data_IF_411547773257
#
_entry.id   IF_411547773257
#
_cell.length_a   1.000
_cell.length_b   1.000
_cell.length_c   1.000
_cell.angle_alpha   90.00
_cell.angle_beta   90.00
_cell.angle_gamma   90.00
#
_symmetry.space_group_name_H-M   'P 1'
#
loop_
_entity.id
_entity.type
_entity.pdbx_description
1 polymer ?
#
# COMPACT_ATOMS: atom_id res chain seq x y z
N UNK A 1 -20.63 3.09 -2.95
CA UNK A 1 -19.44 4.52 -2.58
C UNK A 1 -18.25 4.57 -3.31
N UNK A 2 -17.89 5.78 -3.61
CA UNK A 2 -16.96 6.11 -4.37
C UNK A 2 -15.58 5.21 -4.47
N UNK A 3 -15.41 4.63 -3.18
CA UNK A 3 -14.35 3.86 -2.99
C UNK A 3 -14.53 2.24 -3.98
N UNK A 4 -15.95 1.89 -3.51
CA UNK A 4 -15.89 0.52 -4.29
C UNK A 4 -15.93 0.09 -5.88
N UNK A 5 -15.93 1.65 -6.50
CA UNK A 5 -15.43 1.54 -8.11
C UNK A 5 -14.50 1.55 -8.73
N UNK A 6 -13.50 2.66 -8.45
CA UNK A 6 -11.86 2.96 -8.35
C UNK A 6 -11.23 1.62 -7.51
N UNK A 7 -11.48 1.04 -6.31
CA UNK A 7 -10.43 0.39 -5.52
C UNK A 7 -11.36 -1.30 -6.43
N UNK A 8 -11.93 -1.86 -6.72
CA UNK A 8 -12.38 -2.96 -6.76
C UNK A 8 -11.34 -2.83 -7.80
N UNK A 9 -10.87 -2.73 -9.00
CA UNK A 9 -10.28 -2.77 -9.75
C UNK A 9 -8.62 -3.17 -9.59
N UNK A 10 -8.27 -1.93 -8.62
CA UNK A 10 -6.78 -2.16 -8.29
C UNK A 10 -6.67 -3.62 -7.21
N UNK A 11 -8.05 -3.92 -6.18
CA UNK A 11 -7.58 -5.19 -5.19
C UNK A 11 -8.16 -5.89 -5.66
N UNK A 12 -8.56 -6.26 -7.16
CA UNK A 12 -9.32 -7.36 -7.49
C UNK A 12 -7.60 -8.16 -8.67
N UNK A 13 -6.78 -7.02 -9.00
CA UNK A 13 -5.30 -7.27 -9.21
C UNK A 13 -4.22 -7.26 -8.58
N UNK A 14 -4.34 -6.35 -7.21
CA UNK A 14 -3.40 -7.10 -6.37
C UNK A 14 -3.85 -8.29 -5.47
N UNK A 15 -4.95 -8.76 -5.28
CA UNK A 15 -5.19 -10.35 -4.79
C UNK A 15 -5.11 -11.20 -6.11
N UNK A 16 -4.35 -11.29 -6.66
CA UNK A 16 -4.03 -11.83 -8.79
C UNK A 16 -2.55 -12.05 -8.31
N UNK A 17 -2.06 -10.97 -8.17
CA UNK A 17 -0.97 -11.03 -7.72
C UNK A 17 -0.37 -11.78 -6.35
N UNK A 18 -0.96 -11.32 -5.47
CA UNK A 18 -0.35 -12.37 -3.87
C UNK A 18 -1.07 -13.47 -4.24
N UNK A 19 -2.17 -14.03 -4.98
CA UNK A 19 -1.90 -15.46 -5.37
C UNK A 19 -1.45 -16.05 -6.25
N UNK A 20 -0.51 -15.43 -6.86
CA UNK A 20 0.65 -16.05 -8.06
C UNK A 20 1.41 -15.70 -7.09
N UNK A 21 2.21 -14.98 -5.85
CA UNK A 21 3.35 -15.21 -5.23
C UNK A 21 2.83 -16.17 -4.26
N UNK A 22 1.69 -16.51 -3.59
CA UNK A 22 1.47 -17.26 -2.50
C UNK A 22 1.37 -18.93 -3.37
N UNK A 23 1.52 -18.78 -4.52
CA UNK A 23 1.80 -20.16 -5.35
C UNK A 23 3.57 -20.63 -5.75
N UNK A 24 4.07 -19.68 -5.56
CA UNK A 24 5.65 -19.68 -5.91
C UNK A 24 5.91 -20.02 -4.46
N UNK A 25 5.79 -19.07 -3.39
CA UNK A 25 5.90 -19.23 -2.25
C UNK A 25 6.11 -20.90 -1.55
N UNK A 26 4.49 -21.48 -2.05
CA UNK A 26 4.57 -22.90 -1.65
C UNK A 26 5.65 -23.81 -2.37
N UNK A 27 5.60 -23.41 -3.62
CA UNK A 27 6.03 -24.27 -4.22
C UNK A 27 7.90 -24.03 -3.71
N UNK A 28 8.83 -22.75 -3.33
CA UNK A 28 9.77 -23.21 -3.13
C UNK A 28 9.49 -23.21 -1.67
N UNK A 29 8.89 -23.51 -0.38
CA UNK A 29 8.92 -23.66 0.93
C UNK A 29 9.02 -25.12 0.49
N UNK A 30 8.37 -26.09 -0.45
CA UNK A 30 8.18 -27.69 -0.38
C UNK A 30 9.58 -27.96 -1.32
N UNK A 31 9.99 -27.01 -1.97
CA UNK A 31 11.76 -27.55 -2.65
C UNK A 31 12.67 -27.36 -1.24
N UNK A 32 12.66 -26.35 -0.62
CA UNK A 32 13.17 -26.22 1.10
C UNK A 32 13.14 -27.50 1.72
N UNK A 33 12.25 -28.04 1.53
CA UNK A 33 11.85 -28.60 2.31
C UNK A 33 12.35 -30.33 2.28
N UNK A 34 12.47 -30.58 0.91
CA UNK A 34 12.92 -31.67 0.16
C UNK A 34 14.46 -31.80 0.71
N UNK A 35 15.06 -30.29 0.38
CA UNK A 35 16.66 -30.10 0.33
C UNK A 35 16.85 -30.42 1.56
N UNK A 36 16.19 -29.55 2.59
CA UNK A 36 16.40 -30.06 4.45
C UNK A 36 16.46 -31.89 3.90
N UNK A 37 15.49 -32.38 3.95
CA UNK A 37 15.19 -33.68 4.19
C UNK A 37 16.59 -34.55 3.74
N UNK A 38 16.67 -34.22 2.16
CA UNK A 38 18.32 -34.97 1.36
C UNK A 38 19.79 -33.93 2.14
N UNK A 39 19.62 -33.30 2.61
CA UNK A 39 20.85 -32.20 3.60
C UNK A 39 20.86 -33.37 5.01
N UNK A 40 20.03 -33.84 5.38
CA UNK A 40 19.93 -34.90 6.96
C UNK A 40 20.44 -35.79 6.84
N UNK A 41 19.87 -36.65 5.38
CA UNK A 41 20.14 -37.86 5.17
C UNK A 41 21.74 -38.15 4.30
N UNK A 42 22.33 -37.03 3.86
CA UNK A 42 23.67 -36.99 3.11
C UNK A 42 24.52 -37.09 3.94
N UNK A 43 25.27 -38.72 3.74
CA UNK A 43 26.28 -39.25 4.64
C UNK A 43 28.11 -38.40 3.76
N UNK A 44 27.95 -37.95 2.95
CA UNK A 44 29.00 -37.56 2.76
C UNK A 44 29.46 -35.56 2.70
N UNK A 45 30.52 -35.15 3.17
CA UNK A 45 30.50 -33.57 3.31
C UNK A 45 30.12 -32.80 2.27
N UNK A 46 30.68 -33.34 1.02
CA UNK A 46 30.69 -32.10 0.05
C UNK A 46 29.44 -32.46 -0.32
N UNK A 47 28.27 -33.70 -0.42
CA UNK A 47 27.36 -33.63 -0.49
C UNK A 47 26.68 -32.77 0.41
N UNK A 48 26.95 -32.46 0.97
CA UNK A 48 26.22 -31.00 2.46
C UNK A 48 26.24 -30.15 2.02
N UNK A 49 27.58 -29.58 1.57
CA UNK A 49 28.08 -28.35 0.88
C UNK A 49 27.16 -28.05 -0.10
N UNK A 50 27.06 -28.45 -0.99
CA UNK A 50 26.22 -28.30 -2.62
C UNK A 50 24.61 -28.41 -1.81
N UNK A 51 24.04 -28.80 -1.06
CA UNK A 51 22.81 -29.39 -0.93
C UNK A 51 22.57 -28.05 -0.02
N UNK A 52 23.40 -27.53 0.61
CA UNK A 52 23.64 -26.40 1.78
C UNK A 52 23.37 -25.21 0.78
N UNK A 53 24.34 -24.95 -0.22
CA UNK A 53 24.43 -23.99 -1.55
C UNK A 53 22.74 -23.82 -2.19
N UNK A 54 22.49 -25.11 -2.69
CA UNK A 54 20.78 -25.01 -3.01
C UNK A 54 19.62 -24.45 -1.69
N UNK A 55 19.77 -24.95 -0.78
CA UNK A 55 19.28 -24.51 0.17
C UNK A 55 18.75 -22.99 0.16
N UNK A 56 20.32 -22.45 0.60
CA UNK A 56 20.87 -20.86 0.49
C UNK A 56 20.31 -20.33 -0.80
N UNK A 57 20.01 -20.34 -1.79
CA UNK A 57 19.45 -20.17 -3.37
C UNK A 57 18.39 -20.20 -3.35
N UNK A 58 17.76 -20.85 -2.68
CA UNK A 58 16.02 -21.33 -2.47
C UNK A 58 15.59 -19.72 -1.49
N UNK A 59 15.98 -20.17 -0.53
CA UNK A 59 15.64 -18.85 0.70
C UNK A 59 16.08 -17.32 -0.06
N UNK A 60 17.04 -17.28 -0.81
CA UNK A 60 17.07 -15.98 -1.49
C UNK A 60 15.69 -15.47 -2.58
N UNK A 61 15.91 -16.48 -2.91
CA UNK A 61 14.55 -16.68 -3.87
C UNK A 61 12.97 -16.46 -3.20
N UNK A 62 13.08 -16.95 -1.52
CA UNK A 62 11.55 -16.59 -1.21
C UNK A 62 11.91 -15.49 -0.49
N UNK A 63 12.81 -14.43 -0.18
CA UNK A 63 12.89 -13.22 0.15
C UNK A 63 12.51 -12.20 -0.62
N UNK A 64 12.60 -12.41 -2.04
CA UNK A 64 12.10 -11.76 -3.61
C UNK A 64 10.51 -11.70 -3.08
N UNK A 65 9.67 -12.86 -2.61
CA UNK A 65 8.61 -13.18 -3.42
C UNK A 65 7.45 -12.29 -2.13
N UNK A 66 6.48 -11.39 -1.82
CA UNK A 66 5.78 -10.64 -0.96
C UNK A 66 4.47 -10.58 -1.44
N UNK A 67 3.48 -10.85 -0.51
CA UNK A 67 2.12 -10.54 -0.86
C UNK A 67 2.04 -9.01 -0.32
N UNK A 68 0.46 -8.68 -0.97
CA UNK A 68 0.24 -7.15 -1.08
C UNK A 68 -1.24 -7.14 -0.01
N UNK A 69 -1.32 -6.60 0.83
CA UNK A 69 -2.28 -6.43 1.85
C UNK A 69 -2.94 -4.97 1.31
N UNK A 70 -4.18 -5.04 0.52
CA UNK A 70 -4.79 -3.71 0.40
C UNK A 70 -6.21 -3.29 0.17
N UNK A 71 -7.16 -2.44 0.71
CA UNK A 71 -6.28 -1.26 1.22
C UNK A 71 -5.52 -1.52 2.62
N UNK A 72 -4.78 -0.87 3.57
CA UNK A 72 -4.96 -0.19 4.79
C UNK A 72 -6.20 0.89 5.45
N UNK A 73 -6.55 0.71 6.28
CA UNK A 73 -8.07 1.78 6.74
C UNK A 73 -7.61 2.35 7.85
N UNK A 74 -7.06 1.50 8.92
CA UNK A 74 -6.83 2.18 10.23
C UNK A 74 -5.70 1.35 11.01
N UNK A 75 -4.47 1.95 10.69
CA UNK A 75 -3.07 1.53 11.09
C UNK A 75 -2.01 2.37 11.71
N UNK A 76 -1.32 2.19 12.59
CA UNK A 76 -0.39 3.20 13.09
C UNK A 76 0.79 3.46 11.99
N UNK A 77 1.64 4.34 12.26
CA UNK A 77 2.88 4.35 11.67
C UNK A 77 3.44 3.26 11.23
N UNK A 78 4.27 2.76 12.50
CA UNK A 78 4.66 1.36 12.50
C UNK A 78 4.18 -0.13 12.29
N UNK A 79 2.71 0.37 12.36
CA UNK A 79 2.34 -0.86 11.88
C UNK A 79 2.67 -1.13 10.24
N UNK A 80 2.13 0.18 9.79
CA UNK A 80 2.55 0.35 8.25
C UNK A 80 3.72 0.84 7.56
N UNK A 81 4.56 0.81 8.56
CA UNK A 81 5.94 0.54 8.18
C UNK A 81 6.29 -0.72 8.49
N UNK A 82 6.42 -1.69 9.00
CA UNK A 82 6.69 -3.03 9.21
C UNK A 82 5.97 -4.07 8.22
N UNK A 83 4.53 -3.41 7.98
CA UNK A 83 3.71 -4.12 6.77
C UNK A 83 4.44 -4.14 5.39
N UNK A 84 4.66 -2.79 4.85
CA UNK A 84 5.17 -1.96 3.67
C UNK A 84 6.68 -2.49 3.60
N UNK A 85 7.54 -2.93 5.28
CA UNK A 85 8.68 -3.81 4.43
C UNK A 85 8.86 -4.84 4.23
N UNK A 86 7.77 -5.64 4.56
CA UNK A 86 7.15 -6.65 4.60
C UNK A 86 6.64 -7.28 2.99
N UNK A 87 5.73 -6.28 2.51
CA UNK A 87 5.04 -6.54 1.56
C UNK A 87 5.74 -5.35 0.18
N UNK A 88 7.44 -5.54 0.34
CA UNK A 88 7.98 -5.27 -0.98
C UNK A 88 8.42 -3.44 -0.86
N UNK A 89 8.21 -2.86 0.28
CA UNK A 89 8.27 -1.64 0.26
C UNK A 89 6.88 -0.67 -0.07
N UNK A 90 6.00 -1.47 -0.22
CA UNK A 90 4.50 -0.43 -0.89
C UNK A 90 3.63 -0.30 0.53
N UNK A 91 3.38 0.50 0.23
CA UNK A 91 2.05 1.40 1.03
C UNK A 91 0.78 1.91 0.33
N UNK A 92 -0.48 1.71 0.81
CA UNK A 92 -1.18 2.77 0.56
C UNK A 92 -2.49 2.77 1.76
N UNK A 93 -2.96 3.86 2.25
CA UNK A 93 -3.67 4.42 2.72
C UNK A 93 -4.77 5.00 2.04
N UNK A 94 -6.20 4.82 2.25
CA UNK A 94 -7.06 5.18 1.87
C UNK A 94 -8.28 4.96 2.57
N UNK A 95 -8.75 6.22 2.95
CA UNK A 95 -9.92 6.47 3.81
C UNK A 95 -10.96 7.12 3.23
N UNK A 96 -11.77 7.03 3.35
CA UNK A 96 -13.58 8.03 3.51
C UNK A 96 -13.40 9.00 4.58
N UNK A 97 -12.61 9.10 5.41
CA UNK A 97 -12.98 9.22 7.30
C UNK A 97 -11.52 9.89 7.71
N UNK A 98 -11.31 10.99 8.37
CA UNK A 98 -10.07 11.66 9.16
C UNK A 98 -9.53 10.42 9.82
N UNK A 99 -9.94 8.90 10.16
CA UNK A 99 -9.75 8.35 11.20
C UNK A 99 -8.63 8.08 10.64
N UNK A 100 -8.01 6.87 9.56
CA UNK A 100 -6.68 6.92 9.30
C UNK A 100 -5.80 8.09 9.12
N UNK A 101 -6.07 9.26 9.25
CA UNK A 101 -5.10 10.32 8.77
C UNK A 101 -4.46 10.48 10.15
N UNK A 102 -5.76 10.40 11.18
CA UNK A 102 -5.47 10.97 12.74
C UNK A 102 -4.26 9.83 13.54
N UNK A 103 -4.50 8.95 13.09
CA UNK A 103 -4.17 7.30 13.35
C UNK A 103 -2.64 7.48 12.55
N UNK A 104 -2.80 7.57 11.67
CA UNK A 104 -1.03 7.39 11.00
C UNK A 104 -0.28 8.95 11.15
N UNK A 105 -0.81 9.96 11.38
CA UNK A 105 -0.54 11.31 11.82
C UNK A 105 -0.10 11.36 13.35
N UNK A 106 -0.40 10.06 14.40
CA UNK A 106 -0.23 10.03 15.70
C UNK A 106 -1.53 11.30 16.39
N UNK A 107 -2.59 11.78 16.12
CA UNK A 107 -3.17 12.63 16.38
C UNK A 107 -4.25 11.92 17.31
N UNK A 108 -4.53 10.45 17.17
CA UNK A 108 -5.53 9.98 18.02
C UNK A 108 -4.51 9.25 19.47
N UNK A 109 -3.52 9.35 18.90
CA UNK A 109 -2.89 8.46 20.41
C UNK A 109 -2.04 9.29 21.34
N UNK A 110 -1.50 10.56 20.79
CA UNK A 110 -0.41 11.56 21.63
C UNK A 110 -1.24 11.87 23.18
N UNK A 111 -1.11 11.35 23.95
CA UNK A 111 -1.14 11.87 25.61
C UNK A 111 -0.17 13.59 25.29
N UNK A 112 -1.17 14.38 25.86
CA UNK A 112 0.04 15.61 25.48
C UNK A 112 1.17 15.90 25.60
N UNK A 113 1.98 16.35 24.12
CA UNK A 113 3.26 15.87 24.16
C UNK A 113 3.49 14.96 23.49
N UNK A 114 3.09 14.24 22.75
CA UNK A 114 3.45 12.96 22.38
C UNK A 114 3.72 13.00 21.21
N UNK A 115 5.20 13.09 20.08
CA UNK A 115 5.37 13.27 18.78
C UNK A 115 5.24 12.06 18.22
N UNK A 116 4.11 11.65 17.12
CA UNK A 116 4.12 10.76 16.33
C UNK A 116 5.20 10.34 15.32
N UNK A 117 5.88 9.35 15.22
CA UNK A 117 6.84 9.31 14.32
C UNK A 117 6.10 8.95 12.86
N UNK A 118 6.42 10.20 12.32
CA UNK A 118 5.96 9.99 10.86
C UNK A 118 6.69 10.26 9.64
N UNK A 119 7.68 9.41 10.02
CA UNK A 119 8.73 9.40 9.09
C UNK A 119 8.69 8.23 7.82
N UNK A 120 8.26 7.28 8.16
CA UNK A 120 7.59 6.47 7.31
C UNK A 120 6.33 7.30 6.31
N UNK A 121 5.90 8.52 6.37
CA UNK A 121 5.05 9.13 5.49
C UNK A 121 5.74 9.53 4.92
N UNK A 122 6.99 10.27 5.45
CA UNK A 122 7.81 11.59 5.15
C UNK A 122 8.80 10.72 3.73
N UNK A 123 9.44 9.77 3.98
CA UNK A 123 10.36 8.97 3.33
C UNK A 123 9.24 8.11 2.22
N UNK A 124 8.23 7.94 2.57
CA UNK A 124 7.34 7.13 1.61
C UNK A 124 6.84 7.93 0.44
N UNK A 125 6.83 9.09 0.65
CA UNK A 125 7.35 9.83 -0.51
C UNK A 125 7.54 9.95 -1.88
N UNK A 126 9.35 9.72 -1.26
CA UNK A 126 10.66 9.76 -2.30
C UNK A 126 11.07 8.52 -2.45
N UNK A 127 10.53 7.41 -2.04
CA UNK A 127 11.08 6.46 -1.65
C UNK A 127 12.22 6.03 -0.79
N UNK A 128 12.12 6.42 0.12
CA UNK A 128 13.43 6.84 1.23
C UNK A 128 13.67 5.47 2.12
N UNK A 129 14.45 5.43 2.44
CA UNK A 129 15.24 4.44 3.17
C UNK A 129 14.76 4.05 4.60
N UNK A 130 13.96 3.46 5.09
CA UNK A 130 13.72 3.14 6.56
C UNK A 130 13.99 2.23 7.42
N UNK A 131 15.00 2.62 9.00
CA UNK A 131 15.56 1.38 9.36
C UNK A 131 14.94 1.12 10.83
N UNK A 132 14.21 1.08 11.63
CA UNK A 132 13.56 1.04 13.05
C UNK A 132 13.92 -0.58 13.59
N UNK A 133 14.62 -0.20 14.85
CA UNK A 133 14.60 -1.07 16.11
C UNK A 133 14.29 -0.70 17.25
N UNK A 134 13.06 -1.96 17.08
CA UNK A 134 12.49 -1.47 18.22
C UNK A 134 12.22 -3.01 19.81
N UNK A 135 12.76 -3.24 21.06
CA UNK A 135 12.65 -3.84 22.26
C UNK A 135 11.14 -4.27 21.73
N UNK A 136 11.96 -6.39 21.57
CA UNK A 136 10.34 -6.51 21.88
C UNK A 136 9.82 -7.06 20.02
N UNK A 137 9.92 -6.33 19.32
CA UNK A 137 9.29 -5.79 18.13
C UNK A 137 10.22 -6.23 16.90
N UNK A 138 11.90 -6.54 17.08
CA UNK A 138 12.50 -7.16 15.85
C UNK A 138 13.31 -5.28 15.46
N UNK A 139 14.25 -5.71 14.54
CA UNK A 139 14.63 -4.92 13.29
C UNK A 139 13.81 -5.15 11.99
N UNK A 140 13.22 -3.72 11.61
CA UNK A 140 12.65 -3.68 10.41
C UNK A 140 13.40 -2.43 9.59
N UNK A 141 13.72 -3.14 8.42
CA UNK A 141 14.17 -2.08 7.60
C UNK A 141 14.28 -2.13 6.07
N UNK A 142 14.06 -1.70 5.38
CA UNK A 142 13.81 -1.51 4.21
C UNK A 142 13.61 0.21 3.27
N UNK A 143 12.95 -0.13 1.83
CA UNK A 143 12.85 1.02 1.40
C UNK A 143 11.23 1.12 1.21
N UNK A 144 11.22 2.21 1.94
CA UNK A 144 9.28 2.64 1.48
C UNK A 144 8.40 3.29 0.33
N UNK A 145 7.88 3.05 -0.39
CA UNK A 145 7.52 4.03 -1.18
C UNK A 145 5.78 3.79 -1.06
N UNK A 146 5.00 4.89 -0.69
CA UNK A 146 3.32 5.07 -0.56
C UNK A 146 2.75 6.15 -0.79
N UNK A 147 1.17 6.42 -0.99
CA UNK A 147 0.07 7.18 -0.94
C UNK A 147 -0.66 7.12 0.06
N UNK A 148 -1.51 8.89 0.68
CA UNK A 148 -2.08 8.62 1.12
C UNK A 148 -3.00 9.56 0.35
N UNK A 149 -5.02 8.99 0.29
CA UNK A 149 -5.62 9.47 0.09
C UNK A 149 -6.80 9.49 1.01
N UNK A 150 -7.46 10.75 1.37
CA UNK A 150 -8.39 10.78 2.02
C UNK A 150 -9.67 11.48 1.74
N UNK A 151 -10.70 11.43 2.03
CA UNK A 151 -11.62 12.89 1.28
C UNK A 151 -11.73 13.49 3.11
N UNK A 152 -10.90 14.83 2.72
CA UNK A 152 -10.38 15.10 3.99
C UNK A 152 -12.00 16.10 4.62
N UNK A 153 -12.30 15.64 5.92
CA UNK A 153 -12.59 16.83 6.60
C UNK A 153 -11.86 17.86 7.38
N UNK A 154 -12.53 19.23 7.44
CA UNK A 154 -12.11 20.08 7.95
C UNK A 154 -10.94 19.77 9.19
N UNK A 155 -11.26 19.49 9.84
CA UNK A 155 -10.48 18.34 11.01
C UNK A 155 -8.89 17.98 10.22
N UNK A 156 -9.73 17.26 9.51
CA UNK A 156 -8.07 16.92 9.34
C UNK A 156 -6.99 17.78 8.30
N UNK A 157 -8.12 18.36 7.27
CA UNK A 157 -6.79 19.82 6.77
C UNK A 157 -6.42 20.51 7.84
N UNK A 158 -7.31 20.91 9.24
CA UNK A 158 -6.78 21.70 9.81
C UNK A 158 -4.99 20.78 10.89
N UNK A 159 -4.87 19.73 10.40
CA UNK A 159 -4.14 18.72 11.67
C UNK A 159 -3.10 18.58 10.30
N UNK A 160 -3.35 18.41 9.32
CA UNK A 160 -2.02 18.11 7.62
C UNK A 160 -1.60 19.36 8.38
N UNK A 161 -2.56 20.96 8.42
CA UNK A 161 -1.82 22.27 8.30
C UNK A 161 -0.92 22.45 9.74
N UNK A 162 -1.52 22.15 11.00
CA UNK A 162 -0.83 22.33 12.22
C UNK A 162 0.52 21.40 12.23
N UNK A 163 0.24 20.10 11.51
CA UNK A 163 1.73 19.12 11.30
C UNK A 163 2.52 19.99 10.37
N UNK A 164 2.38 20.78 9.42
CA UNK A 164 3.17 21.26 8.55
C UNK A 164 4.14 22.48 9.34
N UNK A 165 3.02 23.23 10.04
CA UNK A 165 3.74 24.23 11.11
C UNK A 165 4.46 24.27 12.21
N UNK A 166 4.72 22.73 12.30
CA UNK A 166 5.53 22.30 13.49
C UNK A 166 7.06 22.13 12.74
N UNK A 167 7.25 22.08 11.42
CA UNK A 167 8.52 21.81 10.70
C UNK A 167 8.82 21.00 10.55
N UNK A 168 7.67 19.66 10.61
CA UNK A 168 7.90 18.14 9.96
C UNK A 168 7.90 18.24 8.20
N UNK A 169 7.63 19.29 7.70
CA UNK A 169 7.42 19.35 6.25
C UNK A 169 6.43 18.24 6.04
N UNK A 170 5.12 18.01 6.48
CA UNK A 170 4.14 16.92 5.72
C UNK A 170 3.47 17.60 5.22
N UNK A 171 2.56 18.91 5.48
CA UNK A 171 1.85 19.52 4.59
C UNK A 171 2.37 19.74 3.15
N UNK A 172 3.81 20.05 3.30
CA UNK A 172 4.04 20.14 1.44
C UNK A 172 4.16 18.79 0.42
N UNK A 173 3.89 17.88 1.65
CA UNK A 173 3.45 16.40 0.74
C UNK A 173 2.45 16.49 -0.06
N UNK A 174 1.48 16.54 0.45
CA UNK A 174 -0.02 16.84 0.34
C UNK A 174 -0.49 17.33 -0.60
N UNK A 175 -1.79 16.97 -1.85
CA UNK A 175 -2.35 17.76 -2.68
C UNK A 175 -3.38 17.75 -2.50
N UNK A 176 -3.55 19.27 -1.78
CA UNK A 176 -5.38 19.51 -1.21
C UNK A 176 -6.33 20.26 -2.37
N UNK A 177 -7.06 19.61 -2.56
CA UNK A 177 -8.11 19.66 -3.45
C UNK A 177 -9.72 20.67 -3.12
N UNK A 178 -9.84 21.17 -3.29
CA UNK A 178 -11.42 21.73 -2.35
C UNK A 178 -12.51 22.13 -3.56
N UNK A 179 -13.33 20.90 -4.31
CA UNK A 179 -14.55 21.69 -4.91
C UNK A 179 -15.03 22.37 -4.62
N UNK A 180 -15.64 23.36 -5.55
CA UNK A 180 -16.48 24.06 -5.20
C UNK A 180 -17.87 23.70 -5.09
N UNK A 181 -18.23 24.49 -3.72
CA UNK A 181 -19.70 23.58 -3.34
C UNK A 181 -20.97 24.09 -4.84
N UNK A 182 -21.72 23.18 -4.51
CA UNK A 182 -22.15 22.80 -5.78
C UNK A 182 -23.83 22.75 -4.99
N UNK A 183 -23.97 23.58 -3.11
CA UNK A 183 -25.28 23.53 -2.46
C UNK A 183 -25.38 25.00 -2.95
N UNK A 184 -27.05 23.89 -3.39
CA UNK A 184 -28.08 25.56 -4.11
C UNK A 184 -28.13 25.14 -5.63
N UNK A 185 -27.23 24.22 -5.81
CA UNK A 185 -26.72 24.30 -7.73
C UNK A 185 -26.84 22.83 -7.88
N UNK A 186 -27.03 22.20 -7.13
CA UNK A 186 -27.48 20.74 -7.37
C UNK A 186 -28.97 20.43 -8.43
N UNK A 187 -28.66 19.97 -9.47
CA UNK A 187 -29.93 19.57 -10.37
C UNK A 187 -29.75 18.01 -10.17
N UNK A 188 -30.98 17.77 -9.62
CA UNK A 188 -31.07 16.00 -9.20
C UNK A 188 -31.98 15.35 -10.49
N UNK A 189 -32.01 16.21 -11.72
CA UNK A 189 -33.55 16.17 -12.12
C UNK A 189 -33.28 16.29 -13.30
N UNK A 190 -33.39 15.81 -14.71
CA UNK A 190 -32.99 16.37 -15.95
C UNK A 190 -34.64 16.72 -16.37
N UNK A 191 -34.92 17.78 -16.20
CA UNK A 191 -36.86 17.88 -16.98
C UNK A 191 -36.76 18.17 -17.94
N UNK A 192 -35.51 17.82 -19.26
CA UNK A 192 -36.66 17.81 -20.68
C UNK A 192 -36.71 16.46 -20.64
N UNK A 193 -35.49 15.38 -19.98
CA UNK A 193 -35.32 13.98 -20.60
C UNK A 193 -36.18 12.79 -19.43
N UNK A 194 -36.80 13.79 -18.51
CA UNK A 194 -37.66 12.91 -17.27
C UNK A 194 -36.70 11.60 -16.52
N UNK A 195 -35.69 12.21 -16.33
CA UNK A 195 -34.46 11.08 -15.82
C UNK A 195 -33.79 11.95 -14.89
N UNK A 196 -33.12 11.32 -13.90
CA UNK A 196 -32.16 11.92 -13.20
C UNK A 196 -30.92 12.36 -13.69
N UNK A 197 -30.33 13.55 -13.61
CA UNK A 197 -29.03 13.79 -13.99
C UNK A 197 -28.04 12.94 -13.91
N UNK A 198 -27.68 12.33 -12.80
CA UNK A 198 -26.37 11.31 -12.68
C UNK A 198 -27.27 9.82 -13.54
N UNK A 199 -26.49 10.29 -14.91
CA UNK A 199 -26.38 8.45 -15.54
C UNK A 199 -25.63 7.75 -14.93
N UNK A 200 -25.86 6.42 -14.66
CA UNK A 200 -25.25 5.22 -14.75
C UNK A 200 -23.59 5.71 -15.42
N UNK A 201 -22.07 5.23 -15.30
CA UNK A 201 -21.26 5.38 -15.82
C UNK A 201 -21.55 4.02 -16.99
N UNK A 202 -21.05 4.36 -18.08
CA UNK A 202 -20.69 3.65 -19.34
C UNK A 202 -20.18 1.50 -19.29
N UNK A 203 -20.87 0.59 -19.20
CA UNK A 203 -20.27 -0.23 -18.79
C UNK A 203 -18.51 -0.49 -19.64
N UNK A 204 -18.54 0.12 -21.24
CA UNK A 204 -17.92 0.32 -21.99
C UNK A 204 -16.60 0.89 -20.75
N UNK A 205 -16.07 2.09 -20.39
CA UNK A 205 -15.71 2.76 -19.66
C UNK A 205 -15.20 2.09 -18.31
N UNK A 206 -16.26 1.49 -17.81
CA UNK A 206 -15.73 0.45 -16.64
C UNK A 206 -14.79 -0.40 -16.61
N UNK A 207 -14.86 -1.07 -18.16
CA UNK A 207 -14.19 -1.99 -18.49
C UNK A 207 -13.16 -1.83 -18.98
N UNK A 208 -13.24 -0.07 -19.98
CA UNK A 208 -11.61 -0.09 -20.12
C UNK A 208 -10.41 0.32 -18.81
N UNK A 209 -11.02 0.85 -18.08
CA UNK A 209 -10.49 1.60 -16.49
C UNK A 209 -9.92 -0.14 -15.76
N UNK A 210 -10.88 -1.19 -15.96
CA UNK A 210 -10.01 -2.29 -15.61
C UNK A 210 -8.91 -2.72 -16.10
N UNK A 211 -9.45 -3.06 -17.76
CA UNK A 211 -8.23 -3.14 -18.41
C UNK A 211 -6.56 -2.76 -18.43
N UNK A 212 -7.34 -1.11 -18.31
CA UNK A 212 -6.03 -0.12 -18.02
C UNK A 212 -5.41 -0.35 -15.99
N UNK A 213 -5.98 -0.47 -15.44
CA UNK A 213 -5.30 -1.20 -14.08
C UNK A 213 -4.73 -2.54 -14.14
N UNK A 214 -5.46 -3.30 -14.82
CA UNK A 214 -4.72 -4.86 -15.02
C UNK A 214 -3.52 -4.81 -16.08
N UNK A 215 -2.68 -3.40 -16.77
CA UNK A 215 -1.96 -3.49 -17.46
C UNK A 215 -0.43 -2.90 -16.30
N UNK A 216 -1.45 -1.81 -15.79
CA UNK A 216 -0.50 -1.22 -15.22
C UNK A 216 0.15 -1.89 -13.74
N UNK A 217 -0.90 -2.84 -12.99
CA UNK A 217 -0.19 -3.88 -12.22
C UNK A 217 0.54 -4.55 -12.55
N UNK A 218 0.38 -5.50 -14.01
CA UNK A 218 0.90 -6.55 -14.15
C UNK A 218 1.86 -6.11 -15.17
N UNK A 219 2.56 -5.01 -15.41
CA UNK A 219 3.49 -4.88 -16.14
C UNK A 219 4.62 -4.66 -15.64
N UNK A 220 5.89 -5.15 -15.89
CA UNK A 220 7.63 -4.84 -14.81
C UNK A 220 7.98 -4.13 -15.07
N UNK A 221 7.55 -3.09 -16.20
CA UNK A 221 7.58 -1.87 -15.98
C UNK A 221 6.90 -0.60 -16.81
N UNK A 222 6.60 0.48 -15.81
CA UNK A 222 5.49 1.37 -16.42
C UNK A 222 5.73 2.38 -17.31
N UNK A 223 5.73 2.35 -18.57
CA UNK A 223 6.25 4.16 -18.80
C UNK A 223 5.43 4.81 -19.28
N UNK A 224 4.79 5.71 -18.35
CA UNK A 224 3.82 6.66 -18.49
C UNK A 224 4.09 7.92 -20.49
N UNK A 225 3.52 7.94 -21.08
CA UNK A 225 3.94 8.70 -22.61
C UNK A 225 2.75 9.89 -22.17
N UNK A 226 3.02 10.94 -21.93
CA UNK A 226 2.26 12.24 -22.09
C UNK A 226 2.37 12.52 -23.60
N UNK A 227 1.38 12.56 -24.23
CA UNK A 227 1.02 12.71 -26.00
C UNK A 227 0.77 13.57 -25.97
#
# INVERSE_FOLDING_TARGET
AINSMHMNPVKIEYDNLSKKMEKQIIKINLRIEELMKAYKEASNQNAKALIGDDIAREKEKLEELYTITYPLTDATPEAVQHQAIHEGGFFNLISDEASVLNTCLGLSYGKEGGKANAEVILKGWDGGFIGSARVGRGVSSGYVLGNISVIAQDESIDAILAAGDRGNGLSERFLMLREQSMLGYREHWDMVNDCPVSKPMPDSLRSEYARFIHNVVSAEKTKLTLH
#
